data_IF_612455480153
#
_entry.id   IF_612455480153
#
_cell.length_a   1.000
_cell.length_b   1.000
_cell.length_c   1.000
_cell.angle_alpha   90.00
_cell.angle_beta   90.00
_cell.angle_gamma   90.00
#
_symmetry.space_group_name_H-M   'P 1'
#
loop_
_entity.id
_entity.type
_entity.pdbx_description
1 polymer ?
#
# COMPACT_ATOMS: atom_id res chain seq x y z
N UNK A 1 8.47 15.35 -15.04
CA UNK A 1 8.93 15.40 -13.64
C UNK A 1 8.08 14.27 -13.43
N UNK A 2 8.90 13.52 -12.29
CA UNK A 2 8.91 11.76 -11.94
C UNK A 2 7.49 11.74 -11.08
N UNK A 3 6.75 11.00 -11.22
CA UNK A 3 5.56 10.32 -10.66
C UNK A 3 5.84 9.99 -9.04
N UNK A 4 7.33 10.32 -8.68
CA UNK A 4 8.07 9.71 -7.42
C UNK A 4 7.63 10.75 -6.10
N UNK A 5 6.93 12.30 -6.44
CA UNK A 5 7.57 13.26 -5.50
C UNK A 5 6.44 13.16 -4.08
N UNK A 6 5.44 12.99 -4.56
CA UNK A 6 4.32 12.58 -3.78
C UNK A 6 3.60 11.67 -3.27
N UNK A 7 4.36 10.42 -3.25
CA UNK A 7 3.85 9.23 -2.45
C UNK A 7 4.29 9.15 -1.34
N UNK A 8 3.06 9.20 0.30
CA UNK A 8 2.99 9.73 1.57
C UNK A 8 4.31 8.55 2.13
N UNK A 9 4.79 9.13 3.35
CA UNK A 9 5.97 8.28 3.47
C UNK A 9 5.79 7.23 5.16
N UNK A 10 6.18 6.34 4.94
CA UNK A 10 6.27 5.68 6.10
C UNK A 10 6.01 6.14 7.49
N UNK A 11 6.95 7.17 8.11
CA UNK A 11 6.86 8.37 9.05
C UNK A 11 5.16 8.94 9.14
N UNK A 12 4.78 9.56 8.03
CA UNK A 12 3.70 10.23 7.70
C UNK A 12 1.96 9.27 8.35
N UNK A 13 2.27 8.20 7.68
CA UNK A 13 1.17 7.00 8.06
C UNK A 13 1.11 6.45 9.09
N UNK A 14 2.40 6.40 10.09
CA UNK A 14 2.43 5.94 11.47
C UNK A 14 1.99 7.32 12.24
N UNK A 15 2.56 8.24 11.93
CA UNK A 15 1.84 9.60 12.74
C UNK A 15 0.46 9.92 12.45
N UNK A 16 -0.50 9.01 11.91
CA UNK A 16 -1.82 9.15 11.40
C UNK A 16 -2.56 7.60 11.69
N UNK A 17 -1.79 7.10 11.97
CA UNK A 17 -2.10 5.61 12.41
C UNK A 17 -3.03 4.69 11.15
N UNK A 18 -2.52 5.14 10.28
CA UNK A 18 -2.41 4.52 8.94
C UNK A 18 -1.85 3.17 8.43
N UNK A 19 -2.75 2.06 8.53
CA UNK A 19 -2.02 1.04 7.80
C UNK A 19 -1.45 1.00 6.42
N UNK A 20 -1.14 0.05 6.00
CA UNK A 20 -0.55 0.16 4.43
C UNK A 20 -1.81 -1.34 3.86
N UNK A 21 -2.08 -0.97 2.65
CA UNK A 21 -2.86 -1.78 1.99
C UNK A 21 -2.06 -2.68 0.75
N UNK A 22 -1.47 -3.46 0.81
CA UNK A 22 -0.96 -4.65 -0.25
C UNK A 22 -1.62 -5.54 -1.05
N UNK A 23 -1.59 -5.29 -2.19
CA UNK A 23 -2.24 -6.32 -3.08
C UNK A 23 -1.06 -6.98 -3.99
N UNK A 24 -1.71 -8.15 -4.24
CA UNK A 24 -0.70 -9.30 -5.38
C UNK A 24 -1.83 -9.02 -6.44
N UNK A 25 -0.97 -8.75 -7.54
CA UNK A 25 -1.44 -8.05 -8.94
C UNK A 25 -1.50 -9.74 -9.93
N UNK A 26 -0.99 -10.25 -9.16
CA UNK A 26 -0.86 -11.81 -10.20
C UNK A 26 -2.22 -12.81 -9.28
N UNK A 27 -2.76 -13.08 -8.73
CA UNK A 27 -3.61 -13.68 -7.65
C UNK A 27 -4.50 -13.39 -7.05
N UNK A 28 -4.65 -11.42 -6.59
CA UNK A 28 -5.78 -10.65 -5.76
C UNK A 28 -5.39 -10.70 -4.57
N UNK A 29 -4.24 -11.82 -3.58
CA UNK A 29 -4.72 -11.98 -2.34
C UNK A 29 -3.82 -10.25 -1.68
N UNK A 30 -4.56 -9.87 -0.82
CA UNK A 30 -4.66 -8.34 -0.28
C UNK A 30 -4.30 -8.95 1.57
N UNK A 31 -3.56 -7.84 1.51
CA UNK A 31 -3.38 -7.65 3.32
C UNK A 31 -3.12 -6.42 3.74
N UNK A 32 -3.36 -5.82 5.31
CA UNK A 32 -3.26 -4.84 5.48
C UNK A 32 -2.07 -5.15 6.09
N UNK A 33 -1.30 -4.41 6.62
CA UNK A 33 0.03 -4.49 7.57
C UNK A 33 0.60 -2.94 7.72
N UNK A 34 0.70 -3.16 9.25
CA UNK A 34 0.82 -2.28 10.31
C UNK A 34 2.59 -1.46 9.98
N UNK A 35 2.06 -0.16 10.25
CA UNK A 35 3.58 0.59 10.16
C UNK A 35 4.44 0.22 11.05
N UNK A 36 4.18 0.11 12.37
CA UNK A 36 4.92 0.60 13.53
C UNK A 36 6.12 -0.83 13.59
N UNK A 37 5.81 -2.15 13.06
CA UNK A 37 6.99 -3.06 12.65
C UNK A 37 7.90 -2.96 11.29
N UNK A 38 7.60 -1.85 10.70
CA UNK A 38 8.01 -1.40 9.37
C UNK A 38 9.27 -0.42 9.75
N UNK A 39 8.76 0.49 10.87
CA UNK A 39 9.68 1.32 10.84
C UNK A 39 10.71 1.14 11.64
N UNK A 40 10.55 -0.16 12.07
CA UNK A 40 12.18 -0.59 12.98
C UNK A 40 12.94 -1.65 12.13
N UNK A 41 12.79 -1.45 11.11
CA UNK A 41 13.40 -1.99 9.87
C UNK A 41 13.38 -0.91 8.26
N UNK A 42 12.88 -0.27 8.41
CA UNK A 42 13.07 0.49 6.95
C UNK A 42 13.01 1.88 7.55
N UNK A 43 13.93 2.70 6.73
CA UNK A 43 14.06 4.43 6.75
C UNK A 43 12.37 4.90 6.76
N UNK A 44 12.14 5.74 7.97
CA UNK A 44 10.69 5.84 7.61
C UNK A 44 10.54 7.11 6.68
N UNK A 45 11.37 7.84 5.86
CA UNK A 45 11.41 8.57 4.71
C UNK A 45 11.09 8.07 3.55
N UNK A 46 11.21 6.49 3.67
CA UNK A 46 10.66 5.59 2.25
C UNK A 46 9.22 6.02 2.14
N UNK A 47 8.89 5.96 0.56
CA UNK A 47 7.65 6.21 0.08
C UNK A 47 6.99 4.69 0.35
N UNK A 48 5.33 4.40 1.23
CA UNK A 48 4.71 3.64 1.00
C UNK A 48 4.78 2.57 -0.62
N UNK A 49 5.10 3.15 -1.60
CA UNK A 49 5.08 2.83 -2.90
C UNK A 49 5.94 1.98 -3.36
N UNK A 50 7.56 2.18 -2.78
CA UNK A 50 8.58 1.79 -3.00
C UNK A 50 8.46 0.35 -2.25
N UNK A 51 7.81 0.17 -1.10
CA UNK A 51 7.47 -0.77 -0.35
C UNK A 51 7.19 -2.52 -1.18
N UNK A 52 6.44 -1.79 -1.99
CA UNK A 52 6.48 -2.81 -3.48
C UNK A 52 7.51 -4.33 -3.50
N UNK A 53 8.39 -3.38 -3.70
CA UNK A 53 10.00 -3.63 -4.38
C UNK A 53 10.32 -4.90 -3.30
N UNK A 54 10.21 -4.88 -1.76
CA UNK A 54 10.38 -5.77 -1.12
C UNK A 54 9.96 -6.70 -0.59
N UNK A 55 8.30 -6.99 -1.26
CA UNK A 55 7.40 -7.79 -0.85
C UNK A 55 7.25 -9.11 -1.73
N UNK A 56 7.12 -10.51 -1.31
CA UNK A 56 6.68 -11.39 -2.70
C UNK A 56 4.98 -11.37 -1.84
N UNK A 57 4.30 -11.81 -2.59
CA UNK A 57 2.93 -12.27 -2.09
C UNK A 57 3.05 -14.00 -1.52
N UNK A 58 2.86 -14.30 -0.06
CA UNK A 58 2.64 -15.33 0.49
C UNK A 58 1.63 -16.27 0.25
N UNK A 59 0.79 -15.92 -0.64
CA UNK A 59 0.04 -16.91 -1.40
C UNK A 59 0.63 -17.92 -2.31
N UNK A 60 0.94 -17.21 -4.02
CA UNK A 60 1.70 -17.07 -4.98
C UNK A 60 2.88 -17.06 -5.09
N UNK A 61 3.84 -16.53 -4.21
CA UNK A 61 5.34 -16.09 -4.53
C UNK A 61 5.17 -15.42 -5.45
N UNK A 62 4.12 -14.41 -5.80
CA UNK A 62 4.60 -13.61 -6.85
C UNK A 62 5.05 -11.82 -6.42
N UNK A 63 6.01 -11.70 -7.17
CA UNK A 63 6.33 -10.15 -6.70
C UNK A 63 5.80 -8.93 -7.47
N UNK A 64 4.94 -9.19 -8.24
CA UNK A 64 3.69 -8.22 -8.64
C UNK A 64 3.12 -7.73 -7.68
N UNK A 65 3.32 -7.01 -6.77
CA UNK A 65 3.11 -6.56 -5.76
C UNK A 65 2.52 -5.12 -5.75
N UNK A 66 1.19 -4.76 -5.61
CA UNK A 66 1.22 -2.93 -5.65
C UNK A 66 1.11 -2.88 -4.09
N UNK A 67 1.77 -2.04 -3.50
CA UNK A 67 0.88 -1.14 -1.92
C UNK A 67 0.82 0.40 -2.13
N UNK A 68 0.08 0.99 -0.54
CA UNK A 68 -0.90 2.18 -0.84
C UNK A 68 -0.91 2.14 0.90
N UNK A 69 -1.17 3.79 1.03
CA UNK A 69 -2.20 3.78 2.30
C UNK A 69 -2.83 3.26 2.21
N UNK A 70 -3.87 2.97 3.31
CA UNK A 70 -5.11 2.71 3.46
C UNK A 70 -6.29 3.50 4.15
N UNK A 71 -6.48 4.31 3.15
CA UNK A 71 -7.24 5.29 3.17
C UNK A 71 -8.79 4.97 3.16
N UNK A 72 -9.00 4.04 3.29
CA UNK A 72 -10.55 3.65 3.29
C UNK A 72 -11.09 3.46 4.16
N UNK A 73 -10.52 3.63 5.15
CA UNK A 73 -10.93 4.43 7.23
C UNK A 73 -11.85 5.87 7.12
N UNK A 74 -11.16 6.85 4.95
CA UNK A 74 -11.62 7.96 5.33
C UNK A 74 -12.77 8.23 4.67
N UNK A 75 -13.53 7.16 4.36
CA UNK A 75 -14.70 7.35 3.53
C UNK A 75 -14.70 7.13 2.37
N UNK A 76 -16.17 6.36 1.90
CA UNK A 76 -16.26 6.12 0.65
C UNK A 76 -16.04 7.26 -0.43
N UNK A 77 -15.83 7.38 -1.44
CA UNK A 77 -16.27 8.66 -2.67
C UNK A 77 -16.15 7.70 -3.73
N UNK A 78 -17.58 7.27 -3.33
CA UNK A 78 -18.88 7.63 -4.37
C UNK A 78 -18.84 6.49 -5.27
N UNK A 79 -19.12 5.62 -5.53
CA UNK A 79 -19.82 3.92 -6.04
C UNK A 79 -18.90 4.13 -7.75
N UNK A 80 -18.52 3.53 -8.65
CA UNK A 80 -18.35 3.45 -9.88
C UNK A 80 -19.72 2.43 -10.37
N UNK A 81 -20.45 2.44 -10.53
CA UNK A 81 -21.45 1.50 -11.09
C UNK A 81 -20.74 0.69 -13.01
N UNK A 82 -20.08 0.00 -12.18
CA UNK A 82 -19.53 -0.69 -13.58
C UNK A 82 -20.86 -0.89 -14.72
N UNK A 83 -20.78 0.10 -15.99
CA UNK A 83 -22.04 -0.95 -16.88
C UNK A 83 -21.37 -2.00 -17.51
N UNK A 84 -22.00 -2.89 -17.60
CA UNK A 84 -22.15 -4.24 -18.26
C UNK A 84 -23.36 -3.65 -19.54
N UNK A 85 -21.83 -3.87 -20.39
CA UNK A 85 -22.55 -4.08 -22.29
C UNK A 85 -23.68 -5.33 -22.49
#
# INVERSE_FOLDING_TARGET
MSKAETAPRLQDLAYQDLPIAAWCLTCGHHKLMPVAPLLARIDGRTAVTSLAFRLTCSACGGQSIETRPNYAGLGIVAGHRWHRN
#
